data_IF_543050751077
#
_entry.id   IF_543050751077
#
_cell.length_a   1.000
_cell.length_b   1.000
_cell.length_c   1.000
_cell.angle_alpha   90.00
_cell.angle_beta   90.00
_cell.angle_gamma   90.00
#
_symmetry.space_group_name_H-M   'P 1'
#
loop_
_entity.id
_entity.type
_entity.pdbx_description
1 polymer ?
#
# COMPACT_ATOMS: atom_id res chain seq x y z
N UNK A 1 -4.92 5.18 10.74
CA UNK A 1 -5.16 5.33 9.48
C UNK A 1 -4.70 4.15 8.61
N UNK A 2 -3.07 3.87 9.14
CA UNK A 2 -2.89 2.42 7.90
C UNK A 2 -3.20 1.12 8.67
N UNK A 3 -3.78 1.41 9.56
CA UNK A 3 -4.38 0.05 10.54
C UNK A 3 -6.00 -0.57 10.13
N UNK A 4 -6.97 0.96 9.63
CA UNK A 4 -7.83 1.15 8.97
C UNK A 4 -8.46 0.44 8.19
N UNK A 5 -7.05 0.30 6.65
CA UNK A 5 -7.52 -0.07 5.41
C UNK A 5 -7.37 -2.01 5.77
N UNK A 6 -6.65 -2.34 6.62
CA UNK A 6 -6.57 -3.32 7.06
C UNK A 6 -7.47 -3.99 7.26
N UNK A 7 -8.58 -3.31 8.86
CA UNK A 7 -9.89 -3.75 8.88
C UNK A 7 -10.99 -3.76 7.86
N UNK A 8 -10.23 -3.71 6.92
CA UNK A 8 -11.68 -3.82 5.57
C UNK A 8 -11.38 -5.17 4.82
N UNK A 9 -10.28 -5.79 4.90
CA UNK A 9 -9.97 -7.55 4.32
C UNK A 9 -11.02 -8.32 5.17
N UNK A 10 -11.23 -7.65 6.36
CA UNK A 10 -12.60 -8.26 6.94
C UNK A 10 -14.20 -8.24 6.10
N UNK A 11 -14.08 -7.38 4.95
CA UNK A 11 -15.14 -7.56 4.21
C UNK A 11 -14.58 -7.71 3.09
N UNK A 12 -16.29 -9.06 2.42
CA UNK A 12 -15.84 -9.96 1.59
C UNK A 12 -15.64 -9.40 0.15
N UNK A 13 -15.14 -8.12 0.12
CA UNK A 13 -15.21 -7.67 -1.26
C UNK A 13 -14.33 -6.81 -1.30
N UNK A 14 -13.57 -6.03 -2.04
CA UNK A 14 -12.19 -5.38 -2.34
C UNK A 14 -13.01 -4.05 -3.00
N UNK A 15 -14.20 -4.00 -4.07
CA UNK A 15 -14.44 -3.15 -4.59
C UNK A 15 -15.44 -2.31 -3.56
N UNK A 16 -16.39 -3.27 -2.70
CA UNK A 16 -17.02 -2.58 -1.47
C UNK A 16 -16.08 -1.12 -0.69
N UNK A 17 -14.85 -1.46 -0.12
CA UNK A 17 -13.68 -0.92 0.10
C UNK A 17 -13.39 0.18 -1.42
N UNK A 18 -13.27 -0.14 -2.68
CA UNK A 18 -13.12 1.13 -3.42
C UNK A 18 -13.85 2.19 -3.01
N UNK A 19 -15.44 1.53 -3.29
CA UNK A 19 -16.47 2.80 -3.40
C UNK A 19 -16.99 3.60 -2.28
N UNK A 20 -16.79 2.74 -0.70
CA UNK A 20 -16.78 3.56 -0.02
C UNK A 20 -15.46 4.41 0.15
N UNK A 21 -14.36 4.65 -0.22
CA UNK A 21 -12.97 5.62 -0.60
C UNK A 21 -13.48 6.51 -1.69
N UNK A 22 -14.58 6.28 -2.33
CA UNK A 22 -15.14 7.15 -3.47
C UNK A 22 -13.93 6.91 -4.32
N UNK A 23 -13.60 5.90 -4.63
CA UNK A 23 -12.79 5.33 -5.68
C UNK A 23 -13.66 4.43 -6.92
N UNK A 24 -13.74 5.17 -7.47
CA UNK A 24 -14.60 4.72 -8.82
C UNK A 24 -14.04 3.89 -9.99
N UNK A 25 -12.82 4.29 -10.18
CA UNK A 25 -12.02 3.52 -11.60
C UNK A 25 -10.56 3.38 -11.21
N UNK A 26 -10.01 3.29 -9.86
CA UNK A 26 -8.79 2.78 -9.94
C UNK A 26 -8.19 1.33 -10.71
N UNK A 27 -7.55 1.85 -11.91
CA UNK A 27 -6.52 0.61 -12.47
C UNK A 27 -5.17 0.43 -11.68
N UNK A 28 -4.74 1.26 -11.57
CA UNK A 28 -3.54 0.95 -10.17
C UNK A 28 -3.62 1.47 -8.98
N UNK A 29 -2.90 0.39 -8.47
CA UNK A 29 -2.65 0.99 -6.95
C UNK A 29 -0.92 1.30 -6.40
N UNK A 30 -0.39 2.13 -5.57
CA UNK A 30 0.77 2.60 -5.19
C UNK A 30 1.10 1.41 -4.04
N UNK A 31 2.02 0.43 -3.66
CA UNK A 31 2.10 0.10 -2.32
C UNK A 31 3.13 0.61 -1.57
N UNK A 32 3.07 1.00 -0.48
CA UNK A 32 4.04 1.99 0.28
C UNK A 32 4.97 0.73 1.05
N UNK A 33 5.49 -0.10 0.76
CA UNK A 33 6.56 -0.97 1.94
C UNK A 33 7.03 -0.87 3.03
N UNK A 34 7.70 0.77 3.13
CA UNK A 34 8.64 0.88 4.16
C UNK A 34 8.85 2.50 4.13
N UNK A 35 8.89 3.44 5.02
CA UNK A 35 9.61 4.47 5.22
C UNK A 35 11.04 4.48 5.45
N UNK A 36 11.58 3.38 5.75
CA UNK A 36 12.98 3.23 5.84
C UNK A 36 13.46 3.71 3.96
N UNK A 37 14.65 4.76 4.13
CA UNK A 37 14.97 4.90 2.71
C UNK A 37 16.86 5.15 3.04
N UNK A 38 17.61 4.91 2.05
CA UNK A 38 19.46 5.27 2.29
C UNK A 38 19.64 6.37 1.71
N UNK A 39 18.47 7.46 1.64
CA UNK A 39 18.94 8.68 0.87
C UNK A 39 18.09 9.52 1.94
N UNK A 40 18.75 11.08 1.92
CA UNK A 40 18.02 12.31 2.72
C UNK A 40 17.77 13.03 1.61
N UNK A 41 17.04 12.95 0.94
CA UNK A 41 16.50 14.13 -0.50
C UNK A 41 15.98 15.05 0.29
N UNK A 42 16.30 16.18 -0.22
CA UNK A 42 16.06 17.79 0.44
C UNK A 42 14.24 17.67 0.62
N UNK A 43 14.00 17.57 -0.35
CA UNK A 43 12.33 17.75 -0.98
C UNK A 43 11.56 16.51 -0.70
N UNK A 44 12.03 15.10 -0.06
CA UNK A 44 11.27 13.70 0.26
C UNK A 44 11.86 13.78 2.17
N UNK A 45 12.93 13.62 2.32
CA UNK A 45 12.95 13.34 3.96
C UNK A 45 12.34 14.16 5.14
N UNK A 46 12.23 15.73 4.64
CA UNK A 46 12.16 16.33 6.18
C UNK A 46 10.63 16.13 6.29
N UNK A 47 9.71 15.35 5.27
CA UNK A 47 8.27 15.32 5.51
C UNK A 47 8.07 13.65 5.62
N UNK A 48 8.79 12.71 5.74
CA UNK A 48 8.65 11.34 6.16
C UNK A 48 7.77 10.93 7.09
N UNK A 49 6.54 10.20 6.89
CA UNK A 49 5.76 9.95 7.67
C UNK A 49 6.17 9.00 8.73
N UNK A 50 5.79 9.08 9.72
CA UNK A 50 5.69 7.74 10.71
C UNK A 50 5.79 6.20 9.78
N UNK A 51 6.63 5.22 10.38
CA UNK A 51 7.12 4.43 9.54
C UNK A 51 5.58 3.25 9.66
N UNK A 52 5.37 3.18 8.08
CA UNK A 52 4.06 1.96 8.33
C UNK A 52 4.61 0.64 7.81
N UNK A 53 5.03 -0.41 8.30
CA UNK A 53 5.47 -1.64 7.87
C UNK A 53 4.03 -2.58 7.80
N UNK A 54 4.39 -2.71 6.79
CA UNK A 54 2.78 -4.28 6.01
C UNK A 54 3.93 -5.44 6.77
N UNK A 55 2.65 -6.37 7.31
CA UNK A 55 2.55 -7.79 7.41
C UNK A 55 3.25 -8.28 6.13
N UNK A 56 4.18 -8.97 5.85
CA UNK A 56 4.79 -9.68 4.71
C UNK A 56 3.65 -10.74 4.34
N UNK A 57 2.83 -11.52 5.30
CA UNK A 57 1.59 -12.51 4.57
C UNK A 57 0.46 -11.41 4.30
N UNK A 58 0.74 -10.24 4.66
CA UNK A 58 -1.32 -9.59 4.20
C UNK A 58 -0.85 -8.97 2.68
N UNK A 59 1.06 -8.59 2.41
CA UNK A 59 0.98 -7.97 1.35
C UNK A 59 1.17 -8.84 0.27
N UNK A 60 1.88 -10.05 0.62
CA UNK A 60 1.90 -11.13 -0.31
C UNK A 60 0.51 -11.52 -0.69
N UNK A 61 -1.10 -11.96 0.30
CA UNK A 61 -2.25 -11.63 -0.35
C UNK A 61 -2.60 -10.32 -0.93
N UNK A 62 -2.36 -9.49 -0.57
CA UNK A 62 -2.67 -8.25 -2.07
C UNK A 62 -2.57 -8.07 -2.76
N UNK A 63 -1.15 -8.51 -3.14
CA UNK A 63 -0.39 -8.59 -4.46
C UNK A 63 -0.73 -9.93 -5.57
N UNK A 64 -1.47 -10.54 -4.43
CA UNK A 64 -1.72 -12.30 -5.03
C UNK A 64 -3.32 -11.47 -5.82
N UNK A 65 -4.32 -10.93 -4.73
CA UNK A 65 -5.46 -10.45 -5.09
C UNK A 65 -5.54 -9.31 -6.35
N UNK A 66 -4.70 -8.50 -6.44
CA UNK A 66 -5.24 -7.23 -7.12
C UNK A 66 -5.07 -7.73 -8.36
N UNK A 67 -3.97 -8.01 -9.28
CA UNK A 67 -4.43 -8.58 -10.63
C UNK A 67 -5.92 -9.23 -11.21
N UNK A 68 -6.42 -9.79 -10.25
CA UNK A 68 -7.44 -11.03 -10.19
C UNK A 68 -8.73 -10.01 -10.43
N UNK A 69 -8.53 -8.60 -10.20
CA UNK A 69 -9.35 -7.56 -10.07
C UNK A 69 -9.23 -6.82 -11.45
N UNK A 70 -7.97 -7.18 -11.97
CA UNK A 70 -7.39 -6.20 -13.21
C UNK A 70 -7.04 -5.05 -13.09
N UNK A 71 -6.39 -5.05 -11.09
CA UNK A 71 -6.05 -3.59 -10.53
C UNK A 71 -4.29 -4.04 -11.12
N UNK A 72 -3.68 -3.08 -11.85
CA UNK A 72 -1.76 -2.92 -11.44
C UNK A 72 -1.70 -2.70 -10.23
N UNK A 73 -0.49 -2.68 -10.00
CA UNK A 73 0.29 -2.49 -8.91
C UNK A 73 1.66 -1.93 -9.16
N UNK A 74 2.16 -0.74 -8.37
CA UNK A 74 3.17 -0.45 -8.15
C UNK A 74 3.82 -0.86 -6.52
N UNK A 75 5.42 -1.01 -6.54
CA UNK A 75 5.92 -0.92 -5.17
C UNK A 75 6.67 0.39 -5.26
N UNK A 76 6.39 0.67 -3.71
CA UNK A 76 7.01 2.49 -3.38
C UNK A 76 7.45 2.41 -1.45
N UNK A 77 7.55 3.43 -1.22
CA UNK A 77 7.96 3.69 0.08
C UNK A 77 9.24 4.71 0.00
N UNK A 78 9.95 4.49 0.84
CA UNK A 78 11.46 5.28 1.12
C UNK A 78 12.27 4.60 0.05
N UNK A 79 13.34 3.60 0.18
CA UNK A 79 14.01 2.57 -0.88
C UNK A 79 13.06 1.20 -0.57
N UNK A 80 12.42 0.74 -1.36
CA UNK A 80 11.61 -0.40 -0.75
C UNK A 80 12.56 -1.54 -1.26
N UNK A 81 13.72 -1.62 -1.51
CA UNK A 81 14.84 -2.85 -1.05
C UNK A 81 15.19 -3.03 -0.09
N UNK A 82 15.09 -2.02 1.05
CA UNK A 82 15.68 -1.77 2.62
C UNK A 82 13.69 -2.93 3.06
N UNK A 83 12.88 -3.12 2.73
CA UNK A 83 11.62 -3.92 3.02
C UNK A 83 12.69 -5.28 3.47
N UNK A 84 12.37 -5.86 4.81
CA UNK A 84 12.98 -7.22 4.92
C UNK A 84 12.42 -8.46 4.44
#
# INVERSE_FOLDING_TARGET
>A
MTGDLFKVYKYSNLRDLFEEFGVTSTTSVNLSLTQKCNWKCIFCYKNCPKPIQFDPDDLLAMIRVLPMYGISFGITGGEPTLYP
#
